data_IF_571368770493
#
_entry.id   IF_571368770493
#
_cell.length_a   1.000
_cell.length_b   1.000
_cell.length_c   1.000
_cell.angle_alpha   90.00
_cell.angle_beta   90.00
_cell.angle_gamma   90.00
#
_symmetry.space_group_name_H-M   'P 1'
#
loop_
_entity.id
_entity.type
_entity.pdbx_description
1 polymer ?
#
# COMPACT_ATOMS: atom_id res chain seq x y z
N UNK A 1 4.37 11.06 11.99
CA UNK A 1 4.09 11.57 10.37
C UNK A 1 4.71 10.65 9.04
N UNK A 2 4.29 10.59 8.59
CA UNK A 2 4.16 9.78 7.33
C UNK A 2 5.45 10.55 6.49
N UNK A 3 6.80 10.22 6.91
CA UNK A 3 7.76 10.81 5.61
C UNK A 3 8.03 10.84 4.49
N UNK A 4 8.52 11.47 3.78
CA UNK A 4 8.39 11.79 2.38
C UNK A 4 9.90 10.25 1.95
N UNK A 5 10.15 9.69 2.36
CA UNK A 5 10.83 8.10 1.87
C UNK A 5 9.98 7.54 2.03
N UNK A 6 8.62 6.87 2.69
CA UNK A 6 7.66 5.93 2.61
C UNK A 6 7.23 6.16 1.05
N UNK A 7 6.66 7.47 0.54
CA UNK A 7 6.42 8.02 -0.16
C UNK A 7 7.22 7.81 -1.46
N UNK A 8 8.57 7.92 -1.01
CA UNK A 8 9.61 7.11 -2.59
C UNK A 8 9.29 5.97 -3.01
N UNK A 9 8.91 5.42 -2.00
CA UNK A 9 7.67 3.45 -2.62
C UNK A 9 6.59 4.40 -3.66
N UNK A 10 6.16 4.80 -3.51
CA UNK A 10 4.91 5.38 -4.41
C UNK A 10 6.07 5.80 -5.72
N UNK A 11 7.06 6.26 -5.87
CA UNK A 11 7.43 6.85 -7.03
C UNK A 11 7.72 5.85 -7.59
N UNK A 12 7.99 4.77 -7.16
CA UNK A 12 8.28 3.26 -8.00
C UNK A 12 7.15 2.70 -8.76
N UNK A 13 5.61 3.39 -8.26
CA UNK A 13 4.37 3.19 -9.15
C UNK A 13 4.21 4.43 -10.69
N UNK A 14 4.88 5.47 -9.96
CA UNK A 14 4.84 5.98 -11.43
C UNK A 14 5.83 5.70 -12.61
N UNK A 15 6.84 5.11 -12.06
CA UNK A 15 7.59 4.78 -13.31
C UNK A 15 7.00 3.00 -13.79
N UNK A 16 5.88 2.68 -12.57
CA UNK A 16 4.98 1.49 -13.32
C UNK A 16 3.97 1.84 -14.68
N UNK A 17 3.72 2.69 -14.46
CA UNK A 17 2.80 3.26 -15.18
C UNK A 17 2.90 3.04 -16.80
N UNK A 18 5.50 3.63 -16.77
CA UNK A 18 5.31 3.38 -18.13
C UNK A 18 5.59 1.66 -18.97
N UNK A 19 5.38 1.04 -17.67
CA UNK A 19 5.20 -0.30 -17.90
C UNK A 19 3.72 -0.95 -18.19
N UNK A 20 3.03 -0.25 -17.72
CA UNK A 20 1.61 -0.28 -18.01
C UNK A 20 1.10 -0.43 -19.50
N UNK A 21 0.85 -0.72 -20.18
CA UNK A 21 0.48 -0.47 -21.74
C UNK A 21 -0.99 0.19 -21.56
N UNK A 22 -1.53 0.88 -22.00
CA UNK A 22 -3.00 1.13 -21.84
C UNK A 22 -3.66 0.11 -22.98
N UNK A 23 -4.92 -0.78 -22.45
CA UNK A 23 -5.68 -1.18 -23.03
C UNK A 23 -6.37 -0.52 -24.20
N UNK A 24 -6.22 -1.10 -25.15
CA UNK A 24 -7.00 -0.98 -26.42
C UNK A 24 -8.10 -0.47 -25.87
N UNK A 25 -9.06 -1.53 -25.62
CA UNK A 25 -10.43 -1.34 -24.82
C UNK A 25 -10.84 -2.32 -23.51
N UNK A 26 -10.84 -1.39 -22.69
CA UNK A 26 -10.62 -1.71 -21.25
C UNK A 26 -10.22 -1.22 -20.50
N UNK A 27 -10.38 -1.93 -18.83
CA UNK A 27 -9.32 -1.31 -17.89
C UNK A 27 -8.58 -2.54 -17.35
N UNK A 28 -7.52 -1.84 -16.77
CA UNK A 28 -5.94 -3.01 -16.10
C UNK A 28 -6.59 -4.28 -15.21
N UNK A 29 -6.48 -4.67 -15.37
CA UNK A 29 -6.68 -5.76 -13.91
C UNK A 29 -6.95 -5.52 -12.39
N UNK A 30 -7.65 -5.53 -12.00
CA UNK A 30 -8.03 -5.55 -10.60
C UNK A 30 -6.67 -4.91 -10.02
N UNK A 31 -6.37 -3.89 -8.95
CA UNK A 31 -5.04 -3.25 -8.25
C UNK A 31 -5.04 -4.10 -6.73
N UNK A 32 -4.04 -4.34 -6.32
CA UNK A 32 -4.41 -4.41 -4.89
C UNK A 32 -2.88 -3.40 -4.12
N UNK A 33 -3.21 -2.40 -3.42
CA UNK A 33 -1.83 -1.54 -2.95
C UNK A 33 -2.25 -2.27 -1.43
N UNK A 34 -0.95 -3.15 -0.87
CA UNK A 34 -0.57 -3.24 0.54
C UNK A 34 0.37 -2.06 1.09
N UNK A 35 -0.35 -0.97 1.85
CA UNK A 35 0.66 -0.37 2.72
C UNK A 35 0.96 -1.00 3.81
N UNK A 36 2.71 -1.30 4.22
CA UNK A 36 3.13 -2.65 4.61
C UNK A 36 3.82 -1.61 6.10
N UNK A 37 3.63 -1.95 7.36
CA UNK A 37 3.98 -1.39 8.61
C UNK A 37 3.14 -0.54 8.63
N UNK A 38 2.02 -0.25 8.36
CA UNK A 38 1.11 0.89 8.60
C UNK A 38 1.31 1.52 10.24
N UNK A 39 1.03 2.01 10.59
CA UNK A 39 1.58 2.56 12.15
C UNK A 39 0.48 3.58 12.73
N UNK A 40 -0.27 4.25 11.74
CA UNK A 40 -1.37 5.19 11.96
C UNK A 40 -3.09 4.62 12.42
N UNK A 41 -3.52 5.49 12.56
CA UNK A 41 -4.72 5.07 13.32
C UNK A 41 -5.26 4.60 11.83
N UNK A 42 -6.22 3.25 11.42
CA UNK A 42 -7.44 3.32 10.46
C UNK A 42 -7.96 4.40 9.95
N UNK A 43 -7.86 4.78 8.51
CA UNK A 43 -8.74 6.02 8.25
C UNK A 43 -10.14 5.16 7.27
N UNK A 44 -11.25 5.75 7.72
CA UNK A 44 -12.19 5.86 7.58
C UNK A 44 -12.79 5.10 6.09
N UNK A 45 -12.12 5.13 5.39
CA UNK A 45 -11.75 4.70 3.68
C UNK A 45 -10.51 4.91 3.54
N UNK A 46 -9.96 3.45 3.45
CA UNK A 46 -8.03 3.36 2.60
C UNK A 46 -8.13 3.95 1.19
N UNK A 47 -8.63 3.92 0.23
CA UNK A 47 -8.77 4.24 -0.98
C UNK A 47 -8.38 5.93 -1.34
N UNK A 48 -9.33 6.27 -0.52
CA UNK A 48 -9.36 7.77 -0.55
C UNK A 48 -8.12 8.36 0.42
N UNK A 49 -8.13 7.93 1.35
CA UNK A 49 -6.46 8.46 2.23
C UNK A 49 -5.65 8.25 1.19
N UNK A 50 -5.39 6.90 0.58
CA UNK A 50 -4.36 6.39 -0.69
C UNK A 50 -4.44 7.61 -1.70
N UNK A 51 -5.07 8.20 -2.06
CA UNK A 51 -5.37 8.89 -3.45
C UNK A 51 -5.01 10.30 -3.20
N UNK A 52 -5.23 10.67 -1.58
CA UNK A 52 -5.15 12.18 -1.22
C UNK A 52 -3.56 12.23 -0.89
N UNK A 53 -3.34 10.73 -0.35
CA UNK A 53 -1.11 10.92 0.10
C UNK A 53 -0.85 10.99 -1.11
N UNK A 54 -1.54 10.64 -2.20
CA UNK A 54 -0.40 10.14 -3.30
C UNK A 54 -0.82 11.76 -4.23
N UNK A 55 -1.60 12.09 -4.56
CA UNK A 55 -1.69 13.71 -5.14
C UNK A 55 -1.04 14.74 -4.25
N UNK A 56 -0.82 14.78 -2.90
CA UNK A 56 0.02 15.69 -2.62
C UNK A 56 2.00 15.22 -3.04
N UNK A 57 2.25 14.35 -3.88
CA UNK A 57 3.37 13.77 -4.18
C UNK A 57 3.01 13.88 -5.74
N UNK A 58 2.64 13.48 -6.51
CA UNK A 58 2.70 12.87 -7.80
C UNK A 58 0.72 12.96 -8.48
N UNK A 59 0.47 13.79 -8.36
CA UNK A 59 -0.71 14.41 -9.18
C UNK A 59 -1.31 13.50 -10.02
N UNK A 60 0.05 13.55 -11.23
CA UNK A 60 -0.49 12.73 -12.19
C UNK A 60 -0.78 11.24 -12.05
N UNK A 61 0.04 10.60 -10.97
CA UNK A 61 -0.25 9.22 -11.19
C UNK A 61 -1.40 8.99 -10.23
N UNK A 62 -2.02 9.64 -9.36
CA UNK A 62 -3.07 9.73 -8.51
C UNK A 62 -4.27 9.44 -9.62
N UNK A 63 -4.41 10.56 -10.88
CA UNK A 63 -5.07 10.28 -11.79
C UNK A 63 -5.34 9.45 -12.77
N UNK A 64 -3.87 8.87 -13.16
CA UNK A 64 -3.79 7.73 -13.75
C UNK A 64 -4.17 6.39 -13.28
N UNK A 65 -4.17 5.97 -12.00
CA UNK A 65 -4.82 5.05 -11.17
C UNK A 65 -6.24 5.00 -11.29
N UNK A 66 -6.66 6.17 -11.18
CA UNK A 66 -8.29 6.25 -11.10
C UNK A 66 -8.80 6.41 -12.47
N UNK A 67 -8.12 6.78 -14.14
CA UNK A 67 -8.64 6.45 -15.04
C UNK A 67 -8.39 5.35 -15.50
N UNK A 68 -7.49 4.20 -15.52
CA UNK A 68 -6.96 3.28 -16.19
C UNK A 68 -7.60 2.01 -15.71
N UNK A 69 -7.75 1.58 -14.23
CA UNK A 69 -7.98 0.34 -13.07
C UNK A 69 -9.90 0.89 -13.00
N UNK A 70 -10.22 -0.14 -13.31
CA UNK A 70 -11.82 -0.43 -13.13
C UNK A 70 -11.95 0.01 -11.54
N UNK A 71 -11.62 -0.57 -10.82
CA UNK A 71 -10.91 -0.33 -9.12
C UNK A 71 -10.21 -0.92 -8.50
N UNK A 72 -9.70 -0.73 -7.20
CA UNK A 72 -8.70 -1.10 -6.71
C UNK A 72 -8.90 -0.78 -5.46
N UNK A 73 -7.90 -2.19 -4.46
CA UNK A 73 -8.30 -2.26 -3.08
C UNK A 73 -6.87 -1.31 -2.07
N UNK A 74 -7.14 -0.83 -1.18
CA UNK A 74 -5.48 -0.33 -0.59
C UNK A 74 -6.45 -1.16 1.16
N UNK A 75 -4.97 -1.47 1.42
CA UNK A 75 -5.00 -2.04 2.82
C UNK A 75 -3.43 -1.52 3.81
N UNK A 76 -4.11 -1.20 5.11
CA UNK A 76 -2.89 -0.80 6.14
C UNK A 76 -2.49 -1.72 6.46
N UNK A 77 -1.58 -2.82 6.27
CA UNK A 77 -0.91 -3.47 6.68
C UNK A 77 -0.21 -3.31 8.34
N UNK A 78 -0.85 -3.87 9.39
CA UNK A 78 0.46 -3.28 10.73
C UNK A 78 1.54 -3.99 10.77
N UNK A 79 2.55 -3.62 11.52
CA UNK A 79 3.93 -4.40 11.58
C UNK A 79 3.25 -5.66 12.39
N UNK A 80 3.89 -6.86 12.05
CA UNK A 80 3.43 -7.91 12.49
C UNK A 80 4.49 -8.19 13.77
N UNK A 81 5.53 -7.97 14.26
CA UNK A 81 6.41 -7.47 15.38
C UNK A 81 7.34 -6.42 15.51
N UNK A 82 7.48 -5.76 16.31
CA UNK A 82 8.59 -4.96 16.68
C UNK A 82 9.54 -5.54 17.33
N UNK A 83 9.81 -6.59 17.46
CA UNK A 83 10.80 -7.23 18.08
C UNK A 83 12.31 -8.03 16.88
N UNK A 84 13.02 -7.53 17.15
CA UNK A 84 14.07 -7.93 16.18
C UNK A 84 14.81 -8.97 15.73
N UNK A 85 14.15 -10.22 16.78
CA UNK A 85 14.63 -10.89 16.95
C UNK A 85 13.76 -12.25 16.89
N UNK A 86 12.67 -11.68 16.38
CA UNK A 86 11.72 -12.15 16.13
C UNK A 86 11.66 -12.05 14.50
N UNK A 87 11.58 -10.78 14.25
CA UNK A 87 11.94 -10.31 12.76
C UNK A 87 12.86 -11.15 11.72
N UNK A 88 13.88 -11.73 12.37
CA UNK A 88 15.18 -12.31 11.77
C UNK A 88 14.63 -14.32 11.69
N UNK A 89 13.67 -14.48 12.64
CA UNK A 89 13.31 -15.78 12.30
C UNK A 89 12.19 -16.02 12.62
N UNK A 90 11.47 -15.47 11.49
CA UNK A 90 10.08 -15.05 11.45
C UNK A 90 9.37 -16.34 11.29
N UNK A 91 9.98 -16.77 10.66
CA UNK A 91 9.90 -18.69 9.97
C UNK A 91 9.42 -19.83 11.11
N UNK A 92 9.68 -19.11 12.41
CA UNK A 92 9.73 -20.21 13.70
C UNK A 92 8.92 -19.42 14.65
N UNK A 93 8.17 -18.23 14.28
CA UNK A 93 7.62 -17.07 15.12
C UNK A 93 6.35 -17.97 14.97
N UNK A 94 5.47 -18.18 16.60
CA UNK A 94 3.78 -18.44 16.35
C UNK A 94 3.29 -17.45 16.14
N UNK A 95 2.11 -17.42 15.20
CA UNK A 95 1.20 -16.96 15.42
C UNK A 95 0.48 -16.01 16.59
N UNK A 96 0.31 -16.45 17.71
CA UNK A 96 0.11 -16.29 19.05
C UNK A 96 1.40 -14.95 19.39
N UNK A 97 2.52 -15.35 19.02
CA UNK A 97 3.49 -14.12 19.62
C UNK A 97 3.56 -13.01 18.27
N UNK A 98 2.79 -12.80 17.45
CA UNK A 98 2.76 -11.93 16.91
C UNK A 98 1.55 -11.13 17.14
N UNK A 99 1.87 -9.28 16.92
CA UNK A 99 0.72 -8.31 17.36
C UNK A 99 -0.37 -8.56 16.68
N UNK A 100 -1.17 -8.53 17.71
CA UNK A 100 -2.70 -8.90 17.65
C UNK A 100 -3.35 -8.26 16.66
N UNK A 101 -3.12 -6.96 16.42
CA UNK A 101 -3.90 -6.12 15.25
C UNK A 101 -3.16 -6.62 13.71
N UNK A 102 -2.18 -7.29 13.73
CA UNK A 102 -1.43 -7.86 12.57
C UNK A 102 -2.19 -9.19 12.08
N UNK A 103 -2.54 -9.65 13.18
CA UNK A 103 -3.31 -11.23 13.15
C UNK A 103 -4.78 -10.92 12.46
N UNK A 104 -5.30 -10.55 13.34
CA UNK A 104 -7.03 -9.80 12.79
C UNK A 104 -7.26 -9.20 11.64
N UNK A 105 -6.65 -8.44 11.04
CA UNK A 105 -6.24 -8.03 9.46
C UNK A 105 -6.74 -8.79 8.08
#
# INVERSE_FOLDING_TARGET
IIGRNDIGKLFLMTDLTKYIIPPENGFLPRMVVLLRDFMLENPDNFKDYFIDKLKDVDEGAAEGIQKYFSDFDVFGLPMPTSKRAQLQNMDKVSTEDLEPEFVTE
#
